data_IF_069913328528
#
_entry.id   IF_069913328528
#
_cell.length_a   1.000
_cell.length_b   1.000
_cell.length_c   1.000
_cell.angle_alpha   90.00
_cell.angle_beta   90.00
_cell.angle_gamma   90.00
#
_symmetry.space_group_name_H-M   'P 1'
#
loop_
_entity.id
_entity.type
_entity.pdbx_description
1 polymer ?
#
# COMPACT_ATOMS: atom_id res chain seq x y z
N UNK A 1 28.86 6.22 17.69
CA UNK A 1 27.84 5.28 18.19
C UNK A 1 26.84 4.22 17.65
N UNK A 2 27.29 4.39 16.09
CA UNK A 2 26.51 3.68 14.96
C UNK A 2 27.12 1.98 14.92
N UNK A 3 28.42 2.48 15.52
CA UNK A 3 29.26 1.30 14.94
C UNK A 3 29.31 -0.37 15.31
N UNK A 4 28.40 -0.32 16.91
CA UNK A 4 28.60 -1.35 17.15
C UNK A 4 27.56 -2.31 16.92
N UNK A 5 26.07 -1.53 16.70
CA UNK A 5 25.03 -1.78 15.90
C UNK A 5 25.17 -3.14 14.43
N UNK A 6 25.98 -1.89 13.86
CA UNK A 6 26.83 -2.18 12.30
C UNK A 6 27.86 -3.55 12.29
N UNK A 7 29.06 -3.46 13.07
CA UNK A 7 29.35 -4.77 13.43
C UNK A 7 28.71 -5.74 13.68
N UNK A 8 27.83 -6.27 14.68
CA UNK A 8 27.11 -6.93 15.01
C UNK A 8 26.36 -7.86 13.98
N UNK A 9 25.68 -6.96 12.85
CA UNK A 9 24.78 -7.21 11.93
C UNK A 9 25.51 -7.91 10.38
N UNK A 10 26.81 -7.15 10.84
CA UNK A 10 27.73 -7.83 9.72
C UNK A 10 28.36 -9.08 10.16
N UNK A 11 28.62 -9.25 11.56
CA UNK A 11 29.10 -10.82 12.06
C UNK A 11 28.00 -11.69 11.16
N UNK A 12 26.66 -11.57 11.93
CA UNK A 12 25.74 -12.29 11.76
C UNK A 12 25.35 -12.72 10.35
N UNK A 13 25.73 -11.50 9.43
CA UNK A 13 25.39 -12.07 8.13
C UNK A 13 27.01 -12.77 7.27
N UNK A 14 27.73 -12.63 7.73
CA UNK A 14 28.94 -13.27 7.33
C UNK A 14 28.60 -14.52 7.63
N UNK A 15 27.89 -15.09 9.17
CA UNK A 15 27.74 -16.43 9.21
C UNK A 15 27.40 -16.75 8.43
N UNK A 16 25.78 -15.87 7.57
CA UNK A 16 25.01 -17.10 6.68
C UNK A 16 25.67 -17.39 5.44
N UNK A 17 26.59 -16.19 4.95
CA UNK A 17 27.20 -16.15 3.66
C UNK A 17 27.79 -17.31 3.29
N UNK A 18 29.27 -17.23 4.25
CA UNK A 18 29.61 -18.99 4.70
C UNK A 18 29.22 -20.42 4.89
N UNK A 19 28.26 -19.70 6.02
CA UNK A 19 27.63 -21.54 6.12
C UNK A 19 26.70 -21.96 4.33
N UNK A 20 26.17 -20.82 3.79
CA UNK A 20 26.01 -21.34 2.07
C UNK A 20 26.57 -21.81 1.86
N UNK A 21 28.17 -20.69 1.68
CA UNK A 21 29.24 -21.59 0.52
C UNK A 21 29.70 -22.65 1.37
N UNK A 22 29.95 -23.10 2.40
CA UNK A 22 30.33 -24.51 2.67
C UNK A 22 29.69 -25.70 2.96
N UNK A 23 28.20 -25.11 2.74
CA UNK A 23 27.16 -26.77 2.62
C UNK A 23 26.37 -26.49 1.22
N UNK A 24 26.58 -25.57 0.38
CA UNK A 24 25.90 -25.62 -0.98
C UNK A 24 26.88 -25.48 -1.94
N UNK A 25 27.24 -26.66 -2.38
CA UNK A 25 28.31 -26.93 -4.05
C UNK A 25 27.96 -26.15 -5.10
N UNK A 26 26.52 -25.87 -5.31
CA UNK A 26 26.26 -24.81 -6.66
C UNK A 26 25.52 -23.92 -6.02
N UNK A 27 25.79 -22.85 -6.92
CA UNK A 27 25.72 -21.12 -7.39
C UNK A 27 24.51 -21.23 -7.48
N UNK A 28 23.45 -22.06 -7.14
CA UNK A 28 22.07 -21.26 -7.35
C UNK A 28 21.31 -21.01 -5.94
N UNK A 29 20.79 -20.44 -5.63
CA UNK A 29 19.87 -19.69 -4.64
C UNK A 29 18.61 -19.94 -5.23
N UNK A 30 17.66 -20.79 -4.71
CA UNK A 30 16.36 -21.26 -4.71
C UNK A 30 15.53 -20.49 -3.86
N UNK A 31 14.34 -20.16 -4.21
CA UNK A 31 13.42 -19.19 -3.08
C UNK A 31 12.43 -20.37 -3.01
N UNK A 32 11.99 -20.03 -1.83
CA UNK A 32 11.36 -21.36 -1.20
C UNK A 32 9.64 -21.39 -1.28
N UNK A 33 9.17 -21.04 -2.63
CA UNK A 33 7.90 -20.89 -2.77
C UNK A 33 7.09 -21.14 -1.54
N UNK A 34 7.10 -22.96 -1.93
CA UNK A 34 5.76 -23.58 -0.96
C UNK A 34 5.59 -23.14 0.49
N UNK A 35 6.78 -22.78 0.93
CA UNK A 35 7.30 -22.29 2.61
C UNK A 35 6.36 -21.13 2.77
N UNK A 36 6.13 -20.08 1.82
CA UNK A 36 6.03 -19.01 2.01
C UNK A 36 4.82 -18.69 1.52
N UNK A 37 4.31 -19.67 0.12
CA UNK A 37 2.60 -19.71 0.10
C UNK A 37 1.81 -20.45 1.34
N UNK A 38 2.73 -21.46 2.05
CA UNK A 38 1.82 -21.87 3.46
C UNK A 38 1.32 -21.20 4.41
N UNK A 39 2.85 -20.48 4.65
CA UNK A 39 2.79 -18.95 6.03
C UNK A 39 1.82 -18.03 5.24
N UNK A 40 1.22 -17.77 4.00
CA UNK A 40 0.45 -16.73 3.50
C UNK A 40 -0.78 -17.17 3.84
N UNK A 41 -1.43 -18.51 3.19
CA UNK A 41 -2.12 -18.97 3.14
C UNK A 41 -2.83 -18.91 4.29
N UNK A 42 -2.08 -19.75 5.68
CA UNK A 42 -2.41 -19.76 6.94
C UNK A 42 -3.04 -17.86 7.54
N UNK A 43 -2.01 -17.16 7.23
CA UNK A 43 -1.97 -15.88 7.89
C UNK A 43 -3.37 -15.22 7.25
N UNK A 44 -3.43 -15.38 6.08
CA UNK A 44 -5.24 -14.78 5.39
C UNK A 44 -6.29 -15.14 6.09
N UNK A 45 -6.18 -16.29 7.13
CA UNK A 45 -7.23 -16.67 7.86
C UNK A 45 -7.08 -16.45 9.35
N UNK A 46 -6.63 -17.08 9.79
CA UNK A 46 -6.43 -16.46 11.36
C UNK A 46 -4.94 -16.13 11.71
N UNK A 47 -4.62 -15.32 12.36
CA UNK A 47 -3.59 -15.23 13.25
C UNK A 47 -3.53 -15.03 14.63
N UNK A 48 -2.43 -15.06 15.07
CA UNK A 48 -1.90 -15.31 16.75
C UNK A 48 -2.18 -13.87 16.92
N UNK A 49 -2.10 -13.74 18.42
CA UNK A 49 -2.03 -12.72 19.56
C UNK A 49 -0.66 -11.40 19.57
N UNK A 50 0.04 -12.30 18.92
CA UNK A 50 1.32 -11.91 18.65
C UNK A 50 1.45 -10.49 17.44
N UNK A 51 -0.03 -10.61 16.57
CA UNK A 51 -0.64 -9.35 15.62
C UNK A 51 -1.49 -8.30 16.46
N UNK A 52 -1.88 -8.35 17.70
CA UNK A 52 -2.96 -7.38 18.24
C UNK A 52 -2.12 -5.84 18.03
N UNK A 53 -0.51 -5.93 17.93
CA UNK A 53 -0.06 -4.65 17.79
C UNK A 53 -0.44 -3.68 15.89
N UNK A 54 -1.02 -4.86 15.39
CA UNK A 54 -1.40 -4.55 13.82
C UNK A 54 -3.08 -4.61 13.75
N UNK A 55 -3.78 -4.64 14.61
CA UNK A 55 -5.13 -4.76 15.09
C UNK A 55 -6.07 -3.25 14.02
N UNK A 56 -5.03 -2.26 14.30
CA UNK A 56 -5.34 -1.04 13.15
C UNK A 56 -4.82 -0.73 11.93
N UNK A 57 -4.59 -2.00 11.70
CA UNK A 57 -3.67 -2.31 10.30
C UNK A 57 -4.16 -3.80 9.44
N UNK A 58 -4.99 -4.15 9.81
CA UNK A 58 -6.08 -5.22 9.12
C UNK A 58 -5.60 -5.87 7.34
N UNK A 59 -5.96 -3.89 6.71
CA UNK A 59 -6.39 -4.06 5.55
C UNK A 59 -5.31 -3.79 5.19
N UNK A 60 -4.23 -3.89 5.21
CA UNK A 60 -2.36 -3.58 5.74
C UNK A 60 -2.06 -5.57 5.34
N UNK A 61 -2.05 -5.99 6.19
CA UNK A 61 -2.57 -7.79 6.41
C UNK A 61 -2.79 -8.47 5.14
N UNK A 62 -4.21 -7.53 4.54
CA UNK A 62 -4.49 -8.10 3.33
C UNK A 62 -4.30 -8.11 2.39
N UNK A 63 -3.86 -6.49 1.93
CA UNK A 63 -2.59 -5.84 0.82
C UNK A 63 -1.77 -7.40 0.99
N UNK A 64 -0.49 -6.99 1.98
CA UNK A 64 0.62 -7.57 2.10
C UNK A 64 0.47 -9.38 1.66
N UNK A 65 -0.21 -9.56 2.36
CA UNK A 65 -0.38 -11.47 1.79
C UNK A 65 -0.81 -11.75 0.47
N UNK A 66 -2.17 -10.76 0.14
CA UNK A 66 -2.24 -10.86 -1.27
C UNK A 66 -1.24 -10.42 -2.52
N UNK A 67 -0.71 -9.41 -2.10
CA UNK A 67 0.19 -9.59 -3.03
C UNK A 67 1.75 -10.02 -3.02
N UNK A 68 2.12 -10.42 -2.03
CA UNK A 68 2.63 -11.44 -1.80
C UNK A 68 2.50 -13.29 -2.47
N UNK A 69 0.79 -13.63 -2.27
CA UNK A 69 0.73 -14.58 -3.25
C UNK A 69 0.66 -14.12 -5.08
N UNK A 70 0.20 -12.94 -4.99
CA UNK A 70 0.07 -12.38 -6.61
C UNK A 70 1.59 -12.50 -7.19
N UNK A 71 2.73 -12.23 -6.26
CA UNK A 71 4.41 -12.21 -7.01
C UNK A 71 4.52 -13.90 -7.04
N UNK A 72 4.47 -14.27 -6.08
CA UNK A 72 4.59 -15.93 -6.32
C UNK A 72 3.14 -16.49 -7.23
N UNK A 73 2.57 -15.97 -8.23
CA UNK A 73 1.76 -16.54 -8.69
C UNK A 73 0.62 -17.72 -8.46
N UNK A 74 0.39 -17.72 -7.19
CA UNK A 74 -0.55 -18.61 -6.35
C UNK A 74 -1.83 -18.07 -6.23
N UNK A 75 -2.78 -18.95 -7.19
CA UNK A 75 -4.52 -18.57 -7.34
C UNK A 75 -5.14 -18.50 -6.25
N UNK A 76 -5.93 -17.29 -5.77
CA UNK A 76 -6.49 -16.74 -4.77
C UNK A 76 -8.18 -18.14 -5.19
N UNK A 77 -8.88 -18.17 -4.08
CA UNK A 77 -9.79 -18.65 -4.43
C UNK A 77 -10.98 -17.78 -4.30
N UNK A 78 -11.92 -18.37 -5.22
CA UNK A 78 -13.08 -17.29 -4.95
C UNK A 78 -13.60 -17.05 -3.85
N UNK A 79 -13.67 -17.91 -2.93
CA UNK A 79 -14.73 -17.54 -1.70
C UNK A 79 -13.40 -17.06 -1.21
N UNK A 80 -12.32 -17.08 -0.82
CA UNK A 80 -11.19 -16.18 -0.02
C UNK A 80 -11.36 -15.07 -0.41
N UNK A 81 -11.32 -14.45 -2.09
CA UNK A 81 -11.62 -13.66 -2.60
C UNK A 81 -13.10 -12.75 -2.11
N UNK A 82 -14.08 -13.63 -2.47
CA UNK A 82 -15.70 -13.01 -1.49
C UNK A 82 -15.21 -12.60 -0.10
N UNK A 83 -14.60 -13.58 0.89
CA UNK A 83 -14.47 -13.05 2.31
C UNK A 83 -14.00 -12.02 2.49
N UNK A 84 -12.93 -11.84 1.28
CA UNK A 84 -11.99 -10.32 1.36
C UNK A 84 -12.66 -9.05 1.21
N UNK A 85 -13.39 -9.15 0.52
CA UNK A 85 -14.12 -8.15 -0.33
C UNK A 85 -14.78 -7.76 0.78
N UNK A 86 -15.77 -8.56 1.48
CA UNK A 86 -16.95 -8.46 2.48
C UNK A 86 -16.11 -7.88 3.93
N UNK A 87 -15.16 -8.42 4.48
CA UNK A 87 -14.23 -7.90 5.27
C UNK A 87 -13.66 -6.67 4.86
N UNK A 88 -13.09 -6.18 3.91
CA UNK A 88 -13.05 -4.51 3.37
C UNK A 88 -14.26 -3.50 3.31
N UNK A 89 -14.99 -4.15 2.81
CA UNK A 89 -16.70 -3.31 2.60
C UNK A 89 -16.87 -3.24 4.50
N UNK A 90 -16.64 -4.13 5.82
CA UNK A 90 -17.03 -3.78 6.92
C UNK A 90 -15.38 -2.67 7.71
N UNK A 91 -14.71 -2.96 7.04
CA UNK A 91 -13.78 -1.65 7.30
C UNK A 91 -13.55 -0.06 6.64
N UNK A 92 -15.06 -0.30 5.40
CA UNK A 92 -15.04 1.25 5.11
C UNK A 92 -15.84 2.03 5.86
N UNK A 93 -15.48 3.33 5.96
CA UNK A 93 -16.21 4.17 6.62
C UNK A 93 -17.34 4.77 6.00
N UNK A 94 -18.92 5.13 6.60
CA UNK A 94 -19.56 5.84 5.89
C UNK A 94 -18.93 7.30 5.60
N UNK A 95 -18.15 7.85 6.10
CA UNK A 95 -17.71 9.03 5.89
C UNK A 95 -16.26 8.90 4.51
N UNK A 96 -16.44 7.70 3.72
CA UNK A 96 -15.29 7.23 2.90
C UNK A 96 -14.18 7.13 3.43
N UNK A 97 -13.34 6.85 2.80
CA UNK A 97 -11.97 5.91 3.01
C UNK A 97 -12.34 4.59 3.73
N UNK A 98 -11.26 3.90 4.22
CA UNK A 98 -11.24 2.58 4.54
C UNK A 98 -10.65 2.95 6.46
N UNK A 99 -11.03 2.37 7.27
CA UNK A 99 -10.31 2.26 8.72
C UNK A 99 -9.24 0.60 8.95
N UNK A 100 -8.46 0.85 10.13
CA UNK A 100 -7.35 -0.01 10.21
C UNK A 100 -8.28 -1.77 10.32
N UNK A 101 -9.61 -1.56 10.59
CA UNK A 101 -10.16 -2.65 11.23
C UNK A 101 -12.16 -2.09 11.23
N UNK A 102 -13.23 -3.28 11.17
CA UNK A 102 -14.58 -2.43 11.39
C UNK A 102 -14.72 -1.88 12.38
N UNK A 103 -15.29 -0.57 11.82
CA UNK A 103 -15.90 0.43 13.01
C UNK A 103 -15.23 1.55 13.34
N UNK A 104 -13.66 1.64 12.72
CA UNK A 104 -12.37 1.92 13.24
C UNK A 104 -12.44 3.51 12.57
N UNK A 105 -12.07 4.37 12.68
CA UNK A 105 -11.65 5.77 12.08
C UNK A 105 -11.21 5.31 10.73
N UNK A 106 -11.72 6.34 9.28
CA UNK A 106 -10.91 6.40 7.97
C UNK A 106 -9.34 6.89 8.31
N UNK A 107 -8.78 5.93 7.74
CA UNK A 107 -7.08 6.82 7.45
C UNK A 107 -6.37 6.02 6.13
N UNK A 108 -5.55 7.02 5.64
CA UNK A 108 -5.19 7.16 4.21
C UNK A 108 -4.23 5.87 4.11
N UNK A 109 -4.10 5.39 4.91
CA UNK A 109 -3.21 4.06 5.02
C UNK A 109 -3.59 2.59 4.81
N UNK A 110 -4.39 2.36 5.39
CA UNK A 110 -5.67 1.08 5.23
C UNK A 110 -6.31 1.49 4.19
N UNK A 111 -6.40 3.10 3.67
CA UNK A 111 -7.47 2.99 2.68
C UNK A 111 -6.52 2.70 1.61
N UNK A 112 -5.12 2.82 1.15
CA UNK A 112 -4.23 2.41 0.36
C UNK A 112 -4.23 0.94 0.24
N UNK A 113 -4.08 0.36 1.75
CA UNK A 113 -4.24 -0.92 1.38
C UNK A 113 -5.28 -1.78 0.91
N UNK A 114 -6.00 -1.59 1.55
CA UNK A 114 -7.52 -1.91 1.14
C UNK A 114 -8.05 -1.77 -0.46
N UNK A 115 -7.50 -0.18 -1.06
CA UNK A 115 -7.87 -0.31 -2.74
C UNK A 115 -7.17 -1.46 -3.24
N UNK A 116 -5.81 -1.13 -3.09
CA UNK A 116 -4.77 -2.36 -3.50
C UNK A 116 -5.18 -3.83 -3.43
N UNK A 117 -5.66 -4.01 -2.32
CA UNK A 117 -6.22 -5.30 -1.96
C UNK A 117 -7.00 -5.63 -3.32
N UNK A 118 -7.92 -5.12 -3.19
CA UNK A 118 -9.69 -4.97 -4.48
C UNK A 118 -9.06 -5.02 -5.71
N UNK A 119 -8.03 -4.10 -5.55
CA UNK A 119 -7.40 -4.31 -6.99
C UNK A 119 -6.81 -5.50 -7.48
N UNK A 120 -6.27 -5.96 -6.20
CA UNK A 120 -5.21 -7.57 -6.51
C UNK A 120 -6.12 -8.46 -6.77
N UNK A 121 -7.46 -8.50 -6.47
CA UNK A 121 -8.59 -9.62 -6.18
C UNK A 121 -8.85 -9.13 -8.01
N UNK A 122 -9.24 -7.97 -8.19
CA UNK A 122 -9.86 -7.42 -9.75
C UNK A 122 -10.95 -7.83 -10.52
N UNK A 123 -11.95 -8.40 -9.38
CA UNK A 123 -13.03 -8.30 -9.52
C UNK A 123 -14.23 -7.44 -9.59
N UNK A 124 -15.56 -7.50 -10.40
CA UNK A 124 -16.45 -6.41 -10.23
C UNK A 124 -17.07 -6.60 -8.92
N UNK A 125 -16.75 -7.43 -7.61
CA UNK A 125 -17.59 -7.57 -6.99
C UNK A 125 -16.11 -6.41 -6.09
N UNK A 126 -15.07 -6.80 -6.13
CA UNK A 126 -14.23 -6.26 -5.22
C UNK A 126 -13.79 -4.66 -5.33
N UNK A 127 -14.51 -4.38 -6.96
CA UNK A 127 -14.56 -3.04 -7.00
C UNK A 127 -15.65 -2.20 -6.76
N UNK A 128 -16.89 -3.26 -6.77
CA UNK A 128 -18.13 -2.89 -6.04
C UNK A 128 -18.05 -2.25 -4.53
N UNK A 129 -17.38 -2.78 -3.95
CA UNK A 129 -16.76 -2.39 -2.47
C UNK A 129 -15.96 -0.95 -2.47
N UNK A 130 -15.62 -0.03 -2.95
CA UNK A 130 -15.41 1.40 -2.86
C UNK A 130 -16.19 2.13 -3.39
N UNK A 131 -17.31 2.73 -1.95
CA UNK A 131 -17.89 4.17 -2.28
C UNK A 131 -16.90 5.37 -2.86
N UNK A 132 -16.66 5.22 -4.04
CA UNK A 132 -16.14 6.22 -4.78
C UNK A 132 -16.08 7.76 -4.55
N UNK A 133 -17.46 7.85 -4.24
CA UNK A 133 -17.83 8.97 -3.94
C UNK A 133 -17.39 9.91 -2.60
N UNK A 134 -17.91 9.05 -1.90
CA UNK A 134 -16.96 9.38 -0.11
C UNK A 134 -15.69 9.08 -0.07
N UNK A 135 -15.37 8.51 -0.98
CA UNK A 135 -13.94 8.69 -1.16
C UNK A 135 -13.50 9.77 -2.00
N UNK A 136 -13.84 10.43 -2.92
CA UNK A 136 -13.67 11.61 -2.94
C UNK A 136 -13.57 12.82 -2.20
N UNK A 137 -14.82 12.86 -1.63
CA UNK A 137 -14.95 13.62 -0.19
C UNK A 137 -14.26 13.60 0.81
N UNK A 138 -13.75 12.55 1.52
CA UNK A 138 -12.58 11.89 2.18
C UNK A 138 -11.19 12.89 1.69
N UNK A 139 -10.94 12.25 0.46
CA UNK A 139 -9.56 12.99 0.37
C UNK A 139 -9.69 14.51 0.28
N UNK A 140 -10.70 14.96 -0.35
CA UNK A 140 -10.86 16.58 0.36
C UNK A 140 -11.01 17.34 1.55
N UNK A 141 -11.75 16.58 2.86
CA UNK A 141 -11.38 16.74 3.79
C UNK A 141 -9.99 16.68 4.27
N UNK A 142 -9.52 15.48 3.92
CA UNK A 142 -8.01 15.69 4.41
C UNK A 142 -6.94 16.80 3.35
N UNK A 143 -7.14 17.07 2.60
CA UNK A 143 -6.25 18.39 1.75
C UNK A 143 -6.08 19.51 2.47
N UNK A 144 -4.53 19.74 2.48
CA UNK A 144 -4.12 21.08 3.08
C UNK A 144 -4.29 21.98 1.85
N UNK A 145 -3.97 23.54 2.48
CA UNK A 145 -3.99 24.49 1.99
C UNK A 145 -2.53 24.91 1.14
N UNK A 146 -1.20 23.93 1.92
CA UNK A 146 0.11 24.28 1.53
C UNK A 146 0.04 23.03 0.34
N UNK A 147 -0.68 21.98 -0.12
CA UNK A 147 -0.50 20.97 -0.90
C UNK A 147 -0.33 19.97 -0.27
N UNK A 148 -0.14 19.68 0.93
CA UNK A 148 -0.22 18.57 1.91
C UNK A 148 -1.57 17.82 1.86
N UNK A 149 -1.48 16.42 2.79
CA UNK A 149 -2.47 16.00 3.33
C UNK A 149 -2.44 15.32 4.83
N UNK A 150 -3.55 15.49 5.06
CA UNK A 150 -3.48 14.49 6.58
C UNK A 150 -3.67 13.61 6.40
N UNK A 151 -3.25 12.39 7.16
CA UNK A 151 -3.29 10.98 7.20
C UNK A 151 -4.32 10.39 7.91
N UNK A 152 -5.63 11.37 8.26
CA UNK A 152 -6.89 11.02 8.73
C UNK A 152 -6.96 12.61 9.92
N UNK A 153 -8.45 12.73 9.77
CA UNK A 153 -8.94 13.31 10.53
C UNK A 153 -8.38 14.09 11.99
N UNK A 154 -7.48 14.90 11.74
CA UNK A 154 -6.73 15.08 13.16
C UNK A 154 -5.52 14.60 13.37
N UNK A 155 -5.11 13.83 12.16
CA UNK A 155 -3.32 13.09 11.86
C UNK A 155 -2.54 13.74 11.68
N UNK A 156 -1.45 13.36 11.13
CA UNK A 156 -0.13 13.80 11.10
C UNK A 156 -0.38 14.00 9.59
N UNK A 157 0.68 15.13 9.23
CA UNK A 157 0.85 15.25 7.67
C UNK A 157 2.21 14.73 7.43
N UNK A 158 2.41 13.88 6.68
CA UNK A 158 4.20 13.71 6.06
C UNK A 158 3.72 12.96 4.28
N UNK A 159 4.67 13.19 3.84
CA UNK A 159 4.65 12.49 2.10
C UNK A 159 3.72 11.09 1.46
N UNK A 160 3.81 10.31 2.73
CA UNK A 160 3.03 9.25 3.24
C UNK A 160 1.41 9.75 2.63
N UNK A 161 0.74 10.32 3.38
CA UNK A 161 -0.59 11.11 2.68
C UNK A 161 -0.98 11.48 1.21
N UNK A 162 0.32 11.93 0.56
CA UNK A 162 0.15 12.84 -0.77
C UNK A 162 0.24 11.19 -1.40
N UNK A 163 1.09 10.13 -1.45
CA UNK A 163 1.52 8.71 -1.91
C UNK A 163 0.14 8.13 -2.11
N UNK A 164 -0.64 7.93 -0.58
CA UNK A 164 -1.84 7.02 -0.27
C UNK A 164 -2.77 8.31 -1.15
N UNK A 165 -3.45 9.27 -0.88
CA UNK A 165 -4.40 9.62 -1.47
C UNK A 165 -3.91 9.68 -3.45
N UNK A 166 -2.85 9.90 -3.51
CA UNK A 166 -2.44 10.04 -5.12
C UNK A 166 -3.03 8.60 -5.72
N UNK A 167 -2.42 7.44 -5.18
CA UNK A 167 -2.78 6.36 -5.72
C UNK A 167 -3.76 5.92 -5.71
N UNK A 168 -4.62 6.10 -4.63
CA UNK A 168 -6.21 5.31 -4.60
C UNK A 168 -6.91 6.82 -5.39
N UNK A 169 -6.69 7.96 -5.45
CA UNK A 169 -7.61 8.52 -6.46
C UNK A 169 -7.41 8.29 -8.14
N UNK A 170 -6.14 7.75 -8.49
CA UNK A 170 -5.62 7.27 -9.14
C UNK A 170 -6.40 5.90 -9.85
N UNK A 171 -6.57 5.07 -9.28
CA UNK A 171 -6.75 4.11 -9.55
C UNK A 171 -7.93 3.92 -9.61
N UNK A 172 -8.76 4.67 -8.78
CA UNK A 172 -10.43 4.39 -8.72
C UNK A 172 -11.08 5.72 -10.04
N UNK A 173 -9.98 6.63 -10.37
CA UNK A 173 -10.66 7.34 -10.78
C UNK A 173 -11.56 8.62 -10.20
N UNK A 174 -11.23 8.70 -9.47
CA UNK A 174 -11.59 9.93 -8.86
C UNK A 174 -10.59 10.90 -8.53
N UNK A 175 -9.83 11.23 -9.51
CA UNK A 175 -8.47 12.43 -9.33
C UNK A 175 -8.93 13.48 -10.08
N UNK A 176 -9.12 14.74 -9.55
CA UNK A 176 -9.14 15.84 -10.10
C UNK A 176 -7.57 16.85 -9.95
N UNK A 177 -7.53 17.67 -10.79
CA UNK A 177 -6.92 19.30 -10.59
C UNK A 177 -6.85 19.40 -9.84
N UNK A 178 -7.88 19.82 -9.32
CA UNK A 178 -8.39 20.54 -7.90
C UNK A 178 -7.99 19.78 -6.56
N UNK A 179 -8.20 18.41 -6.75
CA UNK A 179 -7.51 17.68 -5.66
C UNK A 179 -6.48 17.64 -5.14
N UNK A 180 -5.21 18.12 -6.14
CA UNK A 180 -3.65 17.73 -6.03
C UNK A 180 -2.97 19.22 -5.87
N UNK A 181 -4.19 19.89 -6.21
CA UNK A 181 -3.07 21.72 -6.72
C UNK A 181 -2.31 22.06 -4.82
N UNK A 182 -1.05 22.11 -6.09
CA UNK A 182 -0.13 22.38 -5.02
C UNK A 182 0.78 21.26 -4.53
N UNK A 183 0.23 20.02 -3.99
CA UNK A 183 0.46 18.99 -3.94
C UNK A 183 1.91 18.79 -4.09
N UNK A 184 2.60 18.75 -6.11
CA UNK A 184 3.96 19.05 -6.26
C UNK A 184 4.91 19.68 -5.83
N UNK A 185 4.68 20.84 -5.43
CA UNK A 185 5.20 22.13 -4.74
C UNK A 185 6.05 21.77 -3.32
N UNK A 186 4.68 21.05 -2.54
CA UNK A 186 4.55 20.88 -1.23
C UNK A 186 5.70 19.46 -1.13
N UNK A 187 5.55 18.24 -1.99
CA UNK A 187 6.49 17.49 -2.24
C UNK A 187 7.93 17.65 -2.32
N UNK A 188 7.80 18.92 -3.51
CA UNK A 188 9.53 19.36 -3.81
C UNK A 188 10.16 20.03 -3.07
N UNK A 189 9.87 20.58 -1.65
CA UNK A 189 10.37 21.56 -1.12
C UNK A 189 10.77 20.82 0.57
N UNK A 190 10.55 19.46 0.43
CA UNK A 190 10.84 18.11 1.40
C UNK A 190 10.13 18.55 3.10
N UNK A 191 9.76 17.88 3.95
CA UNK A 191 9.43 18.45 5.57
C UNK A 191 10.98 18.72 5.84
N UNK A 192 10.62 19.52 7.14
CA UNK A 192 11.68 19.81 8.14
C UNK A 192 12.23 18.03 8.91
N UNK A 193 11.88 16.80 8.75
CA UNK A 193 12.05 15.85 9.39
C UNK A 193 12.62 15.14 8.27
N UNK A 194 12.73 15.57 6.57
CA UNK A 194 12.97 14.71 6.01
C UNK A 194 12.49 13.94 5.08
N UNK A 195 12.37 14.16 3.73
CA UNK A 195 13.86 13.66 2.69
C UNK A 195 14.24 14.73 1.78
N UNK A 196 15.60 14.63 1.83
CA UNK A 196 15.90 15.13 0.59
C UNK A 196 15.85 14.54 -0.79
N UNK A 197 14.60 14.80 -1.30
CA UNK A 197 14.49 14.89 -2.97
C UNK A 197 16.00 15.37 -3.59
N UNK A 198 16.85 15.30 -3.31
CA UNK A 198 18.20 16.00 -3.96
C UNK A 198 18.53 14.97 -5.53
N UNK A 199 17.39 15.53 -6.31
CA UNK A 199 17.49 15.21 -7.73
C UNK A 199 17.63 16.13 -8.13
N UNK A 200 19.21 16.55 -8.25
CA UNK A 200 19.59 17.88 -8.69
C UNK A 200 18.97 17.92 -10.58
N UNK A 201 18.02 19.30 -10.27
CA UNK A 201 17.18 19.66 -11.41
C UNK A 201 18.56 19.96 -12.81
N UNK A 202 18.93 18.92 -13.92
CA UNK A 202 19.28 19.05 -15.07
C UNK A 202 17.36 19.56 -16.06
N UNK A 203 17.59 20.18 -16.74
CA UNK A 203 16.83 20.37 -17.58
C UNK A 203 16.06 19.79 -18.60
N UNK A 204 15.46 18.22 -18.19
CA UNK A 204 15.42 17.73 -19.11
C UNK A 204 13.69 17.65 -19.48
N UNK A 205 12.40 18.27 -19.93
CA UNK A 205 11.44 17.91 -20.26
C UNK A 205 10.92 16.60 -21.06
N UNK A 206 10.60 15.80 -19.77
CA UNK A 206 10.01 14.53 -19.80
C UNK A 206 8.84 14.62 -18.77
N UNK A 207 7.02 14.78 -18.97
CA UNK A 207 6.15 14.42 -18.17
C UNK A 207 6.65 13.20 -17.18
N UNK A 208 5.66 13.72 -15.76
CA UNK A 208 6.19 12.45 -14.82
C UNK A 208 5.18 11.48 -15.51
N UNK A 209 5.52 10.00 -16.24
CA UNK A 209 5.14 9.01 -16.56
C UNK A 209 5.37 8.12 -15.34
N UNK A 210 4.74 8.20 -14.36
CA UNK A 210 4.28 7.01 -13.76
C UNK A 210 4.62 6.08 -13.94
N UNK A 211 5.14 4.87 -13.75
CA UNK A 211 5.86 3.73 -13.89
C UNK A 211 4.25 2.56 -14.10
N UNK A 212 3.93 2.46 -15.55
CA UNK A 212 2.92 1.87 -15.97
C UNK A 212 2.28 0.69 -15.16
N UNK A 213 1.40 0.69 -14.59
CA UNK A 213 0.88 -0.58 -13.70
C UNK A 213 0.50 -1.79 -15.02
N UNK A 214 0.76 -2.73 -15.03
CA UNK A 214 1.04 -3.79 -16.03
C UNK A 214 -0.31 -3.97 -17.08
N UNK A 215 0.48 -3.29 -18.32
CA UNK A 215 -0.77 -3.18 -19.47
C UNK A 215 -2.27 -4.11 -19.79
N UNK A 216 -2.19 -5.16 -18.98
CA UNK A 216 -3.08 -6.26 -19.10
C UNK A 216 -4.42 -5.86 -18.37
N UNK A 217 -4.56 -5.28 -17.21
CA UNK A 217 -5.80 -5.32 -16.77
C UNK A 217 -6.23 -3.75 -16.58
N UNK A 218 -7.78 -3.73 -16.89
CA UNK A 218 -8.72 -2.92 -16.89
C UNK A 218 -8.36 -1.65 -15.56
N UNK A 219 -8.64 -0.43 -15.95
CA UNK A 219 -8.66 0.64 -14.54
C UNK A 219 -9.82 0.37 -13.80
N UNK A 220 -9.98 0.02 -12.83
CA UNK A 220 -11.03 -0.31 -11.92
C UNK A 220 -12.40 0.59 -12.36
N UNK A 221 -12.37 1.60 -12.78
CA UNK A 221 -13.76 2.53 -13.39
C UNK A 221 -13.14 3.16 -14.33
N UNK A 222 -14.90 3.59 -15.00
CA UNK A 222 -14.98 4.47 -16.24
C UNK A 222 -15.08 5.83 -14.99
N UNK A 223 -14.92 7.09 -15.59
CA UNK A 223 -15.24 8.22 -15.11
C UNK A 223 -16.59 8.61 -14.43
N UNK A 224 -17.03 9.04 -12.66
CA UNK A 224 -17.92 9.61 -12.44
C UNK A 224 -18.96 10.56 -13.27
N UNK A 225 -19.99 10.53 -13.68
CA UNK A 225 -20.56 11.36 -14.16
C UNK A 225 -21.07 12.41 -13.47
N UNK A 226 -20.49 13.83 -13.86
CA UNK A 226 -21.00 14.71 -13.63
C UNK A 226 -22.42 15.33 -13.08
#
# INVERSE_FOLDING_TARGET
>A
VLAVPQSKVEDIVQEVFDAYKTNHHAAQFVLQREKHFHYLKRGLRQLSEAYECLDASRPWLCYWILHSLELLEEPIPQAVASDVCQFLSRCQSPQGGFGGGPGQHPHLAPTYAAVNALCIIGTEEAFGVIDRKKLLEYLHVLKQPDGSFLMHIGGEVDVRSAYCAASVASLTNVLTPALFAGTAEWIGVGTPQGPRFQGRQRPCGCAATFLPWPRHRPACAKPLAG
#
